data_IF_165434980072
#
_entry.id   IF_165434980072
#
_cell.length_a   1.000
_cell.length_b   1.000
_cell.length_c   1.000
_cell.angle_alpha   90.00
_cell.angle_beta   90.00
_cell.angle_gamma   90.00
#
_symmetry.space_group_name_H-M   'P 1'
#
loop_
_entity.id
_entity.type
_entity.pdbx_description
1 polymer ?
#
# COMPACT_ATOMS: atom_id res chain seq x y z
N UNK A 1 -5.43 34.67 -9.87
CA UNK A 1 -5.61 34.09 -8.45
C UNK A 1 -4.35 35.18 -7.72
N UNK A 2 -4.03 35.15 -7.28
CA UNK A 2 -2.85 35.58 -6.72
C UNK A 2 -1.51 34.73 -6.71
N UNK A 3 -0.44 34.78 -6.98
CA UNK A 3 0.19 33.65 -6.93
C UNK A 3 0.34 33.65 -5.69
N UNK A 4 0.66 31.71 -5.68
CA UNK A 4 1.02 31.56 -4.39
C UNK A 4 2.75 30.90 -3.98
N UNK A 5 2.79 30.52 -3.27
CA UNK A 5 4.74 30.01 -3.18
C UNK A 5 4.52 28.68 -3.86
N UNK A 6 3.94 27.53 -3.37
CA UNK A 6 3.88 26.60 -3.91
C UNK A 6 2.40 25.41 -4.68
N UNK A 7 2.46 25.57 -6.30
CA UNK A 7 1.66 24.47 -6.70
C UNK A 7 1.66 23.44 -6.30
N UNK A 8 0.95 22.20 -6.10
CA UNK A 8 1.20 20.58 -6.07
C UNK A 8 0.13 20.28 -6.67
N UNK A 9 0.88 19.25 -7.53
CA UNK A 9 0.11 18.67 -8.73
C UNK A 9 -0.07 17.17 -7.98
N UNK A 10 -1.56 16.79 -7.91
CA UNK A 10 -1.61 15.56 -7.46
C UNK A 10 -2.10 15.61 -5.76
N UNK A 11 -3.55 15.13 -5.29
CA UNK A 11 -4.27 15.44 -4.11
C UNK A 11 -3.89 13.84 -3.37
N UNK A 12 -3.06 12.99 -3.98
CA UNK A 12 -2.62 11.84 -3.27
C UNK A 12 -1.67 11.76 -2.11
N UNK A 13 -1.58 10.65 -1.05
CA UNK A 13 -0.87 11.03 0.25
C UNK A 13 0.59 11.67 0.08
N UNK A 14 1.23 11.57 -1.33
CA UNK A 14 2.77 12.73 -0.86
C UNK A 14 2.48 13.76 -1.05
N UNK A 15 1.60 14.55 -2.00
CA UNK A 15 0.61 15.96 -2.72
C UNK A 15 0.19 16.19 -1.02
N UNK A 16 -0.91 15.76 -0.01
CA UNK A 16 -1.50 16.11 0.98
C UNK A 16 -0.59 16.49 2.04
N UNK A 17 0.78 15.29 2.20
CA UNK A 17 1.26 15.36 2.81
C UNK A 17 2.49 16.81 2.89
N UNK A 18 3.05 16.68 1.78
CA UNK A 18 3.90 17.54 1.30
C UNK A 18 3.14 19.13 1.27
N UNK A 19 1.86 19.35 1.10
CA UNK A 19 0.97 20.42 1.91
C UNK A 19 0.72 20.82 2.91
N UNK A 20 0.51 19.85 3.85
CA UNK A 20 0.79 19.88 5.27
C UNK A 20 2.10 20.83 5.66
N UNK A 21 3.03 19.68 5.17
CA UNK A 21 4.39 20.62 5.80
C UNK A 21 4.49 21.78 5.43
N UNK A 22 4.12 21.99 4.50
CA UNK A 22 4.27 23.64 3.96
C UNK A 22 4.14 24.73 4.14
N UNK A 23 2.61 24.45 4.81
CA UNK A 23 1.57 25.22 5.18
C UNK A 23 2.17 25.70 6.35
N UNK A 24 2.50 24.76 7.23
CA UNK A 24 3.25 24.56 8.56
C UNK A 24 4.17 25.30 8.40
N UNK A 25 5.29 25.64 7.16
CA UNK A 25 6.40 26.66 7.33
C UNK A 25 5.82 27.94 6.96
N UNK A 26 4.38 28.36 6.77
CA UNK A 26 3.78 29.26 6.87
C UNK A 26 4.49 29.73 5.06
N UNK A 27 3.98 28.71 4.21
CA UNK A 27 4.11 28.95 2.60
C UNK A 27 2.70 28.96 2.38
N UNK A 28 2.15 29.64 1.36
CA UNK A 28 1.08 29.31 0.52
C UNK A 28 0.96 28.13 -0.81
N UNK A 29 0.35 27.25 -0.06
CA UNK A 29 -0.02 26.04 -0.87
C UNK A 29 -1.03 26.39 -1.38
N UNK A 30 -1.16 25.62 -2.88
CA UNK A 30 -2.27 25.31 -3.55
C UNK A 30 -2.01 23.38 -4.38
N UNK A 31 -2.69 22.63 -4.20
CA UNK A 31 -3.30 21.47 -4.51
C UNK A 31 -3.81 21.15 -5.70
N UNK A 32 -3.79 20.50 -6.91
CA UNK A 32 -3.97 20.47 -7.96
C UNK A 32 -4.61 19.34 -8.33
N UNK A 33 -6.40 18.63 -8.50
CA UNK A 33 -5.95 17.37 -8.57
C UNK A 33 -7.13 17.28 -9.16
N UNK A 34 -7.10 16.28 -10.28
CA UNK A 34 -7.66 16.32 -11.74
C UNK A 34 -8.96 15.32 -11.16
N UNK A 35 -9.26 14.63 -9.64
CA UNK A 35 -10.69 14.00 -9.40
C UNK A 35 -11.27 14.78 -8.92
N UNK A 36 -12.40 14.35 -8.84
CA UNK A 36 -13.49 14.61 -7.62
C UNK A 36 -13.05 14.83 -5.95
N UNK A 37 -12.08 14.12 -5.44
CA UNK A 37 -11.69 13.45 -4.33
C UNK A 37 -9.92 13.58 -4.09
N UNK A 38 -10.00 13.63 -3.09
CA UNK A 38 -8.33 13.11 -2.39
C UNK A 38 -8.33 11.60 -2.25
N UNK A 39 -6.96 11.34 -2.47
CA UNK A 39 -6.93 10.15 -1.91
C UNK A 39 -5.89 9.60 -3.26
N UNK A 40 -5.72 9.66 -4.60
CA UNK A 40 -4.84 8.89 -5.30
C UNK A 40 -5.25 8.06 -5.62
N UNK A 41 -4.15 6.56 -5.38
CA UNK A 41 -4.64 5.25 -5.50
C UNK A 41 -5.04 4.68 -4.18
N UNK A 42 -5.21 5.39 -2.94
CA UNK A 42 -5.76 5.37 -1.98
C UNK A 42 -7.50 5.66 -1.90
N UNK A 43 -8.48 5.43 -1.93
CA UNK A 43 -9.92 6.00 -2.62
C UNK A 43 -10.51 4.74 -1.87
N UNK A 44 -11.89 5.19 -1.64
CA UNK A 44 -13.11 4.55 -1.47
C UNK A 44 -14.18 4.81 -1.98
N UNK A 45 -15.05 4.04 -2.81
CA UNK A 45 -16.10 4.22 -3.18
C UNK A 45 -17.15 3.88 -2.76
N UNK A 46 -18.18 4.58 -2.43
CA UNK A 46 -19.78 3.67 -1.85
C UNK A 46 -20.80 3.53 -2.79
N UNK A 47 -20.86 1.98 -2.50
CA UNK A 47 -21.74 1.35 -3.58
C UNK A 47 -22.93 0.73 -3.22
N UNK A 48 -24.53 0.66 -3.39
CA UNK A 48 -24.97 -0.15 -2.38
C UNK A 48 -24.97 -0.66 -0.77
N UNK A 49 -24.65 0.30 -0.37
CA UNK A 49 -24.05 0.18 1.29
C UNK A 49 -22.64 -0.62 1.13
N UNK A 50 -21.74 -0.59 0.90
CA UNK A 50 -20.58 -0.79 0.59
C UNK A 50 -19.90 0.16 0.18
N UNK A 51 -18.50 0.15 1.08
CA UNK A 51 -17.52 0.93 0.97
C UNK A 51 -16.60 0.14 0.50
N UNK A 52 -16.03 0.10 -0.82
CA UNK A 52 -15.07 -0.47 -2.17
C UNK A 52 -13.81 0.46 -1.82
N UNK A 53 -12.53 -0.35 -1.05
CA UNK A 53 -11.48 0.57 -1.56
C UNK A 53 -10.83 0.20 -3.30
N UNK A 54 -10.45 1.20 -3.50
CA UNK A 54 -9.75 1.02 -5.10
C UNK A 54 -8.91 0.63 -4.52
N UNK A 55 -8.63 -0.83 -4.98
CA UNK A 55 -7.37 -2.06 -4.36
C UNK A 55 -7.70 -2.48 -3.44
N UNK A 56 -6.87 -3.36 -2.84
CA UNK A 56 -6.53 -3.94 -1.01
C UNK A 56 -5.25 -3.18 -0.70
N UNK A 57 -5.88 -2.28 0.00
CA UNK A 57 -4.71 -1.32 0.75
C UNK A 57 -5.24 -2.04 2.38
N UNK A 58 -3.79 -1.93 3.30
CA UNK A 58 -4.30 -1.93 4.35
C UNK A 58 -3.13 -0.89 5.24
N UNK A 59 -3.43 -0.07 6.47
CA UNK A 59 -2.88 0.08 7.61
C UNK A 59 -2.24 -0.36 8.03
N UNK A 60 -0.71 -0.03 8.38
CA UNK A 60 0.26 -0.52 9.07
C UNK A 60 0.47 0.13 10.51
N UNK A 61 0.28 -0.06 11.62
CA UNK A 61 0.76 0.39 12.80
C UNK A 61 1.80 0.79 12.75
N UNK A 62 2.68 0.02 11.89
CA UNK A 62 4.65 0.82 12.32
C UNK A 62 4.68 2.19 11.68
N UNK A 63 3.53 2.20 10.95
CA UNK A 63 3.57 3.88 10.29
C UNK A 63 4.06 4.87 10.91
N UNK A 64 4.81 5.37 11.77
CA UNK A 64 4.22 6.50 12.54
C UNK A 64 4.56 8.11 12.31
N UNK A 65 4.88 8.08 10.57
CA UNK A 65 4.52 9.08 9.51
C UNK A 65 3.01 9.95 9.80
N UNK A 66 2.27 9.06 9.78
CA UNK A 66 0.87 9.54 9.48
C UNK A 66 0.21 9.80 11.18
N UNK A 67 0.57 9.78 12.21
CA UNK A 67 0.43 10.05 13.62
C UNK A 67 0.68 11.99 13.71
N UNK A 68 1.66 12.36 12.91
CA UNK A 68 2.11 13.18 13.40
C UNK A 68 0.97 14.13 12.59
N UNK A 69 0.40 13.74 11.70
CA UNK A 69 -0.60 14.52 10.64
C UNK A 69 -1.68 14.61 11.31
N UNK A 70 -2.13 13.91 11.81
CA UNK A 70 -3.95 13.22 11.70
C UNK A 70 -3.94 12.34 13.12
N UNK A 71 -5.12 12.73 13.82
CA UNK A 71 -5.08 11.42 14.85
C UNK A 71 -5.46 10.49 14.45
N UNK A 72 -4.84 9.04 14.60
CA UNK A 72 -5.18 7.76 13.88
C UNK A 72 -6.39 6.88 14.99
N UNK A 73 -6.83 7.56 16.13
CA UNK A 73 -7.86 7.01 16.49
C UNK A 73 -9.36 7.48 15.71
N UNK A 74 -9.44 8.82 15.37
CA UNK A 74 -10.50 8.73 14.33
C UNK A 74 -10.62 8.25 13.27
N UNK A 75 -9.56 7.14 12.65
CA UNK A 75 -9.58 6.26 11.97
C UNK A 75 -10.62 5.05 12.35
N UNK A 76 -10.92 4.84 13.31
CA UNK A 76 -11.53 3.58 14.20
C UNK A 76 -11.35 2.23 13.40
N UNK A 77 -9.97 2.32 13.24
CA UNK A 77 -8.87 1.31 12.65
C UNK A 77 -9.49 -0.16 13.29
N UNK A 78 -10.01 -1.27 12.44
CA UNK A 78 -9.93 -2.51 12.90
C UNK A 78 -8.76 -3.80 12.15
N UNK A 79 -8.08 -4.45 13.24
CA UNK A 79 -7.23 -5.57 12.84
C UNK A 79 -7.61 -6.43 11.99
N UNK A 80 -6.75 -7.09 11.13
CA UNK A 80 -6.93 -8.12 10.26
C UNK A 80 -6.42 -9.19 11.52
N UNK A 81 -6.84 -10.53 11.01
CA UNK A 81 -6.20 -11.49 11.64
C UNK A 81 -4.59 -11.20 11.33
N UNK A 82 -3.50 -11.98 12.43
CA UNK A 82 -2.62 -11.56 12.48
C UNK A 82 -1.97 -12.85 11.76
N UNK A 83 -1.96 -13.14 10.20
CA UNK A 83 -1.17 -14.02 9.66
C UNK A 83 -1.91 -14.01 7.96
N UNK A 84 -1.87 -15.39 7.54
CA UNK A 84 -2.55 -15.53 6.29
C UNK A 84 -2.90 -17.53 6.08
N UNK A 85 -4.16 -17.06 5.26
CA UNK A 85 -4.95 -18.40 5.17
C UNK A 85 -4.30 -18.90 3.92
N UNK A 86 -3.38 -20.04 3.57
CA UNK A 86 -2.56 -20.47 2.34
C UNK A 86 -3.57 -21.35 1.60
N UNK A 87 -4.16 -21.18 0.25
CA UNK A 87 -4.57 -22.52 -0.10
C UNK A 87 -3.71 -22.98 -1.25
N UNK A 88 -3.72 -24.21 -0.98
CA UNK A 88 -2.39 -25.49 -0.78
C UNK A 88 -3.05 -26.82 -1.22
N UNK A 89 -2.77 -27.35 -3.07
CA UNK A 89 -3.27 -28.69 -3.54
C UNK A 89 -4.88 -28.75 -2.80
N UNK A 90 -5.78 -27.57 -2.64
CA UNK A 90 -7.41 -27.99 -2.45
C UNK A 90 -7.26 -27.89 -0.90
N UNK A 91 -6.31 -27.88 -0.37
CA UNK A 91 -6.30 -27.71 1.08
C UNK A 91 -5.94 -26.23 2.04
N UNK A 92 -6.74 -25.91 3.27
CA UNK A 92 -5.99 -24.60 3.92
C UNK A 92 -5.20 -24.74 4.99
N UNK A 93 -4.02 -23.84 4.88
CA UNK A 93 -2.94 -24.33 5.96
C UNK A 93 -3.32 -22.54 6.23
N UNK A 94 -3.06 -22.18 7.72
CA UNK A 94 -2.91 -21.43 8.69
C UNK A 94 -1.45 -21.09 8.65
N UNK A 95 -1.24 -19.56 8.37
CA UNK A 95 0.25 -19.00 8.71
C UNK A 95 0.32 -17.95 9.57
N UNK A 96 0.15 -17.87 10.97
CA UNK A 96 0.72 -17.02 11.62
C UNK A 96 1.80 -16.55 12.12
N UNK A 97 1.67 -15.18 12.57
CA UNK A 97 2.91 -14.73 13.36
C UNK A 97 2.75 -15.49 14.66
N UNK A 98 3.94 -16.16 14.98
CA UNK A 98 4.29 -16.64 16.09
C UNK A 98 3.59 -16.04 17.75
N UNK A 99 4.22 -15.15 17.07
CA UNK A 99 4.20 -13.47 18.63
C UNK A 99 3.27 -13.26 18.92
N UNK A 100 2.03 -13.25 17.78
CA UNK A 100 0.57 -13.05 18.21
C UNK A 100 -0.20 -14.00 18.80
N UNK A 101 -0.17 -14.98 17.70
CA UNK A 101 -1.47 -16.33 18.38
C UNK A 101 -0.28 -17.58 18.30
N UNK A 102 0.06 -18.09 19.73
CA UNK A 102 0.49 -18.84 19.58
C UNK A 102 -0.08 -20.21 19.52
N UNK A 103 -1.56 -20.11 20.13
CA UNK A 103 -2.11 -21.84 19.70
C UNK A 103 -2.16 -21.77 18.22
N UNK A 104 -2.28 -20.77 17.33
CA UNK A 104 -2.59 -21.22 16.00
C UNK A 104 -1.41 -21.77 15.03
N UNK A 105 0.04 -20.94 15.86
CA UNK A 105 1.07 -21.47 15.72
C UNK A 105 1.82 -22.96 15.31
N UNK A 106 0.83 -23.58 16.01
CA UNK A 106 0.69 -25.20 15.61
C UNK A 106 0.48 -25.68 14.43
N UNK A 107 -0.44 -25.10 13.55
CA UNK A 107 -1.07 -25.21 12.30
C UNK A 107 0.10 -24.95 11.19
N UNK A 108 0.55 -23.68 11.11
CA UNK A 108 2.11 -23.09 10.65
C UNK A 108 3.01 -24.28 10.70
N UNK A 109 3.45 -25.01 11.85
CA UNK A 109 4.61 -26.02 11.66
C UNK A 109 4.08 -27.12 11.21
N UNK A 110 2.14 -27.62 11.14
CA UNK A 110 1.93 -28.51 10.19
C UNK A 110 1.69 -28.58 8.57
N UNK A 111 1.93 -27.36 8.07
CA UNK A 111 1.77 -26.69 7.25
C UNK A 111 2.40 -27.59 6.25
N UNK A 112 2.35 -28.10 5.32
CA UNK A 112 2.52 -29.60 4.40
C UNK A 112 3.28 -28.82 3.23
N UNK A 113 3.22 -27.35 2.67
CA UNK A 113 3.68 -26.74 1.56
C UNK A 113 5.23 -26.14 1.89
N UNK A 114 5.73 -25.99 3.29
CA UNK A 114 7.09 -25.81 3.71
C UNK A 114 7.85 -27.01 4.75
N UNK A 115 8.94 -27.07 3.94
CA UNK A 115 9.72 -28.35 4.75
C UNK A 115 10.25 -27.79 6.49
N UNK A 116 10.59 -28.61 6.74
CA UNK A 116 11.54 -28.38 8.27
C UNK A 116 12.26 -27.38 8.59
N UNK A 117 13.23 -27.54 7.77
CA UNK A 117 14.22 -26.04 7.10
C UNK A 117 13.58 -24.78 6.56
N UNK A 118 12.43 -24.93 5.89
CA UNK A 118 11.90 -23.83 5.34
C UNK A 118 11.57 -23.35 6.60
N UNK A 119 10.91 -23.85 7.50
CA UNK A 119 10.12 -23.24 8.87
C UNK A 119 11.01 -22.71 9.19
N UNK A 120 12.27 -23.18 10.53
CA UNK A 120 13.67 -22.47 11.03
C UNK A 120 13.87 -21.36 10.22
N UNK A 121 14.54 -21.58 8.92
CA UNK A 121 14.42 -20.26 7.92
C UNK A 121 14.01 -19.28 8.09
N UNK A 122 12.17 -19.34 7.83
CA UNK A 122 11.18 -18.44 7.93
C UNK A 122 11.07 -17.50 9.27
N UNK A 123 11.23 -18.46 10.31
CA UNK A 123 11.61 -17.91 11.93
C UNK A 123 12.80 -17.07 11.67
N UNK A 124 13.35 -17.82 11.35
CA UNK A 124 15.33 -16.78 11.43
C UNK A 124 15.01 -15.41 10.45
N UNK A 125 14.05 -15.68 9.18
CA UNK A 125 14.07 -14.26 8.33
C UNK A 125 12.95 -13.68 9.62
N UNK A 126 11.96 -13.73 9.98
CA UNK A 126 11.21 -13.09 11.42
C UNK A 126 11.99 -12.44 11.95
N UNK A 127 13.17 -13.22 13.06
CA UNK A 127 14.24 -12.63 13.84
C UNK A 127 15.18 -11.78 12.95
N UNK A 128 15.63 -11.65 11.79
CA UNK A 128 16.59 -10.71 11.53
C UNK A 128 15.60 -9.60 10.84
N UNK A 129 14.96 -9.56 10.28
CA UNK A 129 14.18 -8.35 10.43
C UNK A 129 13.56 -7.44 11.52
N UNK A 130 12.99 -8.08 11.82
CA UNK A 130 12.36 -7.30 13.33
C UNK A 130 13.27 -7.04 14.39
N UNK A 131 14.63 -7.38 14.47
CA UNK A 131 16.05 -6.72 15.05
C UNK A 131 16.45 -5.96 14.39
N UNK A 132 16.55 -5.59 12.90
CA UNK A 132 17.48 -5.06 11.40
C UNK A 132 16.77 -3.69 11.66
N UNK A 133 17.34 -2.04 11.64
CA UNK A 133 16.38 -0.86 11.61
C UNK A 133 16.61 -0.78 9.94
N UNK A 134 15.55 -0.13 9.82
CA UNK A 134 14.91 -0.07 8.62
C UNK A 134 15.80 0.96 7.49
N UNK A 135 16.59 1.81 8.10
CA UNK A 135 18.03 2.52 7.46
C UNK A 135 18.76 1.57 6.97
N UNK A 136 18.93 0.27 7.83
CA UNK A 136 20.34 -0.64 7.63
C UNK A 136 19.91 -1.31 6.73
N UNK A 137 18.52 -1.92 6.38
CA UNK A 137 17.58 -2.68 5.62
C UNK A 137 18.00 -2.11 3.99
N UNK A 138 17.69 -0.59 3.59
CA UNK A 138 18.14 0.04 2.45
C UNK A 138 19.11 0.11 1.90
N UNK A 139 20.27 -0.03 3.00
CA UNK A 139 21.84 -0.19 2.88
C UNK A 139 22.47 -1.06 2.12
N UNK A 140 21.47 -2.37 2.32
CA UNK A 140 22.33 -3.75 2.30
C UNK A 140 22.88 -3.75 0.83
N UNK A 141 23.35 -4.49 0.11
CA UNK A 141 23.42 -5.39 -1.02
C UNK A 141 22.38 -5.59 -1.78
N UNK A 142 21.99 -4.91 -3.02
CA UNK A 142 20.79 -5.43 -3.50
C UNK A 142 21.04 -6.67 -4.34
N UNK A 143 19.95 -7.12 -4.67
CA UNK A 143 19.74 -8.09 -5.46
C UNK A 143 18.18 -8.68 -5.50
N UNK A 144 17.94 -9.12 -6.76
CA UNK A 144 16.10 -9.85 -7.15
C UNK A 144 15.75 -10.12 -5.27
N UNK A 145 14.56 -9.91 -5.11
CA UNK A 145 13.90 -10.46 -4.36
C UNK A 145 14.03 -12.28 -3.99
N UNK A 146 13.60 -13.19 -5.18
CA UNK A 146 13.72 -14.29 -6.09
C UNK A 146 15.60 -14.52 -5.08
N UNK A 147 16.00 -14.44 -5.55
CA UNK A 147 17.49 -14.35 -5.69
C UNK A 147 18.30 -14.35 -3.99
N UNK A 148 17.42 -13.29 -2.90
CA UNK A 148 17.39 -13.11 -1.74
C UNK A 148 16.91 -14.04 -1.26
N UNK A 149 15.98 -14.83 -1.13
CA UNK A 149 14.97 -15.48 -0.73
C UNK A 149 15.58 -17.40 -1.06
N UNK A 150 16.40 -17.09 -2.18
CA UNK A 150 17.04 -18.45 -3.05
C UNK A 150 17.80 -18.63 -2.31
N UNK A 151 19.03 -17.57 -2.02
CA UNK A 151 20.53 -17.42 -1.48
C UNK A 151 20.12 -17.81 -0.09
N UNK A 152 18.96 -17.49 0.46
CA UNK A 152 18.25 -17.50 2.15
C UNK A 152 18.52 -19.26 2.74
N UNK A 153 17.96 -20.03 1.60
CA UNK A 153 18.24 -21.40 1.42
C UNK A 153 16.34 -21.58 1.33
N UNK A 154 15.35 -20.72 1.30
CA UNK A 154 14.23 -21.70 0.84
C UNK A 154 14.02 -21.94 -0.09
N UNK A 155 13.01 -23.18 0.16
CA UNK A 155 12.84 -24.00 -1.44
C UNK A 155 11.78 -22.80 -2.04
N UNK A 156 12.06 -23.89 -3.42
CA UNK A 156 11.28 -23.32 -4.20
C UNK A 156 10.18 -23.72 -4.30
N UNK A 157 9.35 -24.42 -3.45
CA UNK A 157 8.13 -24.90 -3.34
C UNK A 157 7.54 -23.83 -2.26
N UNK A 158 8.16 -23.24 -1.12
CA UNK A 158 7.70 -22.24 -0.42
C UNK A 158 7.83 -20.77 -0.74
N UNK A 159 9.15 -20.52 -2.00
CA UNK A 159 9.01 -19.08 -2.76
C UNK A 159 7.79 -18.97 -3.39
N UNK A 160 7.68 -20.25 -4.08
CA UNK A 160 6.35 -20.71 -5.41
C UNK A 160 4.76 -20.38 -4.63
N UNK A 161 4.90 -21.01 -3.22
CA UNK A 161 3.35 -21.09 -2.90
C UNK A 161 2.96 -20.34 -2.27
N UNK A 162 4.35 -19.43 -1.03
CA UNK A 162 3.79 -18.68 -0.09
C UNK A 162 4.03 -17.23 -0.36
N UNK A 163 5.44 -17.11 -0.20
CA UNK A 163 6.14 -15.42 -0.86
C UNK A 163 5.86 -14.96 -2.09
N UNK A 164 5.50 -16.08 -3.34
CA UNK A 164 5.29 -15.33 -4.42
C UNK A 164 3.65 -14.83 -4.43
N UNK A 165 2.54 -15.17 -3.64
CA UNK A 165 1.18 -14.57 -3.73
C UNK A 165 0.94 -13.35 -2.98
N UNK A 166 2.09 -14.04 -2.17
CA UNK A 166 1.94 -12.74 -0.60
C UNK A 166 2.36 -11.35 -1.38
N UNK A 167 3.93 -11.57 -1.77
CA UNK A 167 4.20 -10.59 -2.77
C UNK A 167 4.35 -9.86 -3.81
N UNK A 168 3.70 -10.48 -4.60
CA UNK A 168 2.98 -10.32 -5.89
C UNK A 168 1.86 -9.63 -5.15
N UNK A 169 1.27 -9.60 -4.74
CA UNK A 169 -0.60 -8.96 -4.12
C UNK A 169 0.21 -7.70 -3.76
N UNK A 170 1.18 -7.24 -3.04
CA UNK A 170 1.73 -6.32 -1.73
C UNK A 170 2.57 -5.69 -2.43
N UNK A 171 3.49 -6.03 -4.10
CA UNK A 171 4.35 -5.12 -4.41
C UNK A 171 4.26 -4.93 -5.96
N UNK A 172 3.27 -6.09 -6.20
CA UNK A 172 2.70 -6.12 -7.69
C UNK A 172 3.96 -6.45 -8.80
N UNK A 173 4.88 -7.60 -8.25
CA UNK A 173 5.82 -8.45 -8.69
C UNK A 173 5.46 -9.40 -8.54
N UNK A 174 4.93 -10.77 -9.39
CA UNK A 174 4.98 -11.61 -9.65
C UNK A 174 5.88 -12.67 -9.70
N UNK A 175 6.92 -11.80 -10.29
CA UNK A 175 8.28 -12.59 -10.42
C UNK A 175 9.32 -12.62 -9.54
N UNK A 176 9.18 -11.78 -8.65
CA UNK A 176 10.09 -11.35 -7.95
C UNK A 176 11.42 -10.74 -8.21
N UNK A 177 11.52 -10.24 -9.23
CA UNK A 177 12.67 -9.51 -9.95
C UNK A 177 13.05 -8.06 -9.08
N UNK A 178 11.56 -7.43 -8.25
CA UNK A 178 12.48 -6.14 -7.40
C UNK A 178 13.44 -6.44 -6.61
N UNK A 179 13.57 -5.22 -5.94
CA UNK A 179 14.34 -5.22 -5.27
C UNK A 179 14.42 -5.66 -4.00
N UNK A 180 15.28 -6.92 -3.56
CA UNK A 180 15.39 -7.12 -2.18
C UNK A 180 15.26 -6.44 -1.00
N UNK A 181 15.64 -5.07 -0.85
CA UNK A 181 15.71 -3.93 0.00
C UNK A 181 14.33 -3.68 -0.22
N UNK A 182 13.34 -3.63 -0.92
CA UNK A 182 12.15 -2.88 -0.54
C UNK A 182 11.03 -4.24 -0.12
N UNK A 183 11.22 -5.43 -0.23
CA UNK A 183 10.76 -6.78 0.08
C UNK A 183 10.86 -6.60 1.27
N UNK A 184 12.63 -6.73 1.88
CA UNK A 184 12.70 -7.12 3.53
C UNK A 184 12.25 -5.95 4.46
N UNK A 185 11.68 -5.02 3.49
CA UNK A 185 11.20 -3.24 4.35
C UNK A 185 9.99 -3.48 4.84
N UNK A 186 9.41 -4.62 3.39
CA UNK A 186 7.48 -4.62 3.73
C UNK A 186 7.96 -5.75 4.05
N UNK A 187 8.41 -6.86 4.46
CA UNK A 187 8.30 -8.48 5.16
C UNK A 187 8.49 -7.73 6.82
N UNK A 188 9.31 -6.71 6.59
CA UNK A 188 9.55 -6.10 8.02
C UNK A 188 8.47 -5.33 9.04
N UNK A 189 7.59 -4.69 8.14
CA UNK A 189 6.26 -4.06 8.67
C UNK A 189 5.56 -5.03 8.93
N UNK A 190 5.07 -6.28 7.84
CA UNK A 190 4.11 -6.99 8.48
C UNK A 190 4.44 -8.05 9.51
N UNK A 191 6.22 -8.53 9.62
CA UNK A 191 6.22 -8.84 10.79
C UNK A 191 5.94 -8.08 12.48
N UNK A 192 6.34 -7.04 12.52
CA UNK A 192 6.16 -5.86 13.54
C UNK A 192 4.99 -5.50 14.11
N UNK A 193 3.65 -6.02 13.26
CA UNK A 193 2.51 -5.90 13.42
C UNK A 193 1.45 -5.89 12.82
N UNK A 194 -0.53 -5.89 13.14
CA UNK A 194 -1.22 -5.71 12.33
C UNK A 194 -0.93 -4.38 11.45
N UNK A 195 -2.02 -5.63 10.67
CA UNK A 195 -2.43 -4.65 9.33
C UNK A 195 -4.47 -4.08 9.63
N UNK A 196 -4.48 -3.13 9.75
CA UNK A 196 -6.05 -2.71 9.99
C UNK A 196 -6.47 -2.05 8.71
N UNK A 197 -7.77 -1.74 8.97
CA UNK A 197 -8.91 -1.35 7.93
C UNK A 197 -9.02 -0.02 8.88
N UNK A 198 -9.68 1.06 8.07
CA UNK A 198 -10.24 2.15 8.91
C UNK A 198 -11.50 1.35 8.38
N UNK A 199 -12.43 1.88 9.00
CA UNK A 199 -14.19 1.61 9.02
C UNK A 199 -14.71 2.77 7.93
N UNK A 200 -14.24 3.80 7.40
CA UNK A 200 -14.54 4.03 6.23
C UNK A 200 -13.95 3.85 5.25
N UNK A 201 -12.90 3.18 4.92
CA UNK A 201 -12.55 2.48 3.95
C UNK A 201 -10.95 3.53 4.00
N UNK A 202 -10.25 2.98 3.02
CA UNK A 202 -8.67 3.62 3.13
C UNK A 202 -8.58 4.98 2.81
N UNK A 203 -9.56 5.41 2.10
CA UNK A 203 -9.99 6.86 1.56
C UNK A 203 -9.68 7.61 3.03
N UNK A 204 -10.46 6.85 4.09
CA UNK A 204 -10.52 8.29 5.15
C UNK A 204 -8.98 8.94 5.68
N UNK A 205 -8.03 8.27 5.56
CA UNK A 205 -6.82 8.43 5.73
C UNK A 205 -6.59 9.50 5.07
N UNK A 206 -6.59 9.61 3.65
CA UNK A 206 -6.71 11.02 2.41
C UNK A 206 -7.51 12.11 3.02
N UNK A 207 -8.97 11.37 3.11
CA UNK A 207 -9.74 12.95 3.33
C UNK A 207 -9.54 13.99 4.98
N UNK A 208 -9.06 12.62 5.71
CA UNK A 208 -8.27 13.27 7.11
C UNK A 208 -6.81 14.03 7.15
N UNK A 209 -6.67 14.16 6.32
CA UNK A 209 -4.80 14.78 6.26
C UNK A 209 -5.69 15.77 5.21
N UNK A 210 -6.49 15.92 4.26
CA UNK A 210 -7.24 17.14 3.40
C UNK A 210 -7.98 18.05 4.72
N UNK A 211 -8.71 17.33 5.20
CA UNK A 211 -9.23 18.32 6.18
C UNK A 211 -8.28 19.09 7.13
N UNK A 212 -7.07 18.87 7.53
CA UNK A 212 -5.80 19.59 7.60
C UNK A 212 -4.89 20.34 7.24
N UNK A 213 -5.59 21.43 5.81
CA UNK A 213 -5.28 21.48 5.41
C UNK A 213 -5.97 23.03 5.19
N UNK A 214 -5.77 24.37 4.84
CA UNK A 214 -6.03 25.78 4.96
C UNK A 214 -6.96 25.64 4.24
N UNK A 215 -8.56 26.37 4.39
CA UNK A 215 -9.54 26.12 3.67
C UNK A 215 -8.82 26.75 1.84
N UNK A 216 -9.55 26.19 0.79
CA UNK A 216 -9.41 26.40 -0.67
C UNK A 216 -7.93 25.90 -1.41
N UNK A 217 -7.44 25.14 -0.43
CA UNK A 217 -5.86 24.78 -0.59
C UNK A 217 -5.90 23.56 -1.55
N UNK A 218 -7.02 23.23 -1.83
CA UNK A 218 -7.20 22.04 -2.99
C UNK A 218 -8.04 22.55 -3.64
N UNK A 219 -7.91 22.61 -5.02
CA UNK A 219 -9.07 22.65 -6.30
C UNK A 219 -9.11 21.16 -7.16
N UNK A 220 -10.24 20.80 -6.77
CA UNK A 220 -10.75 19.53 -7.08
C UNK A 220 -11.12 19.33 -8.75
N UNK A 221 -11.15 18.41 -9.43
CA UNK A 221 -11.37 18.74 -11.25
C UNK A 221 -10.24 19.44 -11.81
N UNK A 222 -9.33 19.33 -11.79
CA UNK A 222 -8.33 20.43 -12.55
C UNK A 222 -6.96 19.86 -12.44
N UNK A 223 -7.27 19.71 -14.10
CA UNK A 223 -6.32 19.16 -14.32
C UNK A 223 -5.11 19.94 -15.11
N UNK A 224 -3.61 19.71 -14.85
CA UNK A 224 -2.75 20.60 -15.07
C UNK A 224 -2.14 19.87 -16.67
N UNK A 225 -2.03 20.77 -17.68
CA UNK A 225 -1.20 20.13 -18.94
C UNK A 225 -0.17 20.55 -18.72
N UNK A 226 0.61 21.12 -18.48
CA UNK A 226 2.13 21.23 -18.41
C UNK A 226 2.80 22.29 -17.21
N UNK A 227 4.00 21.55 -16.80
CA UNK A 227 4.99 22.71 -15.90
C UNK A 227 5.73 23.95 -16.80
N UNK A 228 5.54 24.97 -16.87
CA UNK A 228 6.39 26.14 -16.96
C UNK A 228 7.64 26.80 -15.89
N UNK A 229 8.49 27.19 -16.46
CA UNK A 229 9.28 28.35 -15.44
C UNK A 229 8.62 28.96 -14.36
N UNK A 230 7.41 29.72 -14.59
CA UNK A 230 6.86 30.85 -13.62
C UNK A 230 5.58 30.06 -12.78
N UNK A 231 5.25 28.73 -13.20
CA UNK A 231 4.07 28.03 -12.81
C UNK A 231 3.80 27.13 -13.81
N UNK A 232 1.80 26.95 -13.78
CA UNK A 232 1.49 25.60 -14.49
C UNK A 232 0.55 26.30 -15.50
N UNK A 233 0.03 25.74 -16.66
CA UNK A 233 -0.87 25.64 -17.28
C UNK A 233 -1.84 24.55 -17.37
N UNK A 234 -2.98 25.19 -17.27
CA UNK A 234 -4.46 23.98 -16.85
C UNK A 234 -4.78 23.41 -18.45
N UNK A 235 -5.92 22.40 -18.39
CA UNK A 235 -5.95 21.85 -19.87
C UNK A 235 -7.41 22.94 -20.52
N UNK A 236 -7.93 23.74 -19.59
CA UNK A 236 -8.59 24.59 -19.70
C UNK A 236 -7.77 26.16 -20.28
N UNK A 237 -6.68 26.42 -20.41
CA UNK A 237 -6.12 27.26 -21.02
C UNK A 237 -5.69 28.23 -19.99
N UNK A 238 -6.34 28.02 -18.92
CA UNK A 238 -5.96 29.13 -17.71
C UNK A 238 -4.49 28.87 -17.04
N UNK A 239 -3.59 29.78 -16.16
CA UNK A 239 -2.49 29.95 -15.99
C UNK A 239 -2.21 30.04 -14.32
N UNK A 240 -1.69 29.41 -14.10
CA UNK A 240 -1.63 29.59 -12.34
C UNK A 240 -0.06 30.06 -12.00
N UNK A 241 0.39 31.17 -11.62
CA UNK A 241 1.27 31.32 -10.85
C UNK A 241 1.65 31.11 -9.82
N UNK A 242 3.56 30.32 -9.66
CA UNK A 242 3.95 30.03 -8.29
C UNK A 242 5.51 29.82 -8.31
N UNK A 243 5.78 30.44 -7.37
CA UNK A 243 7.36 30.35 -7.47
C UNK A 243 8.29 28.92 -7.16
N UNK A 244 7.15 27.64 -7.10
CA UNK A 244 7.53 26.81 -6.98
C UNK A 244 6.39 25.23 -7.40
N UNK A 245 6.80 24.54 -8.21
CA UNK A 245 5.81 23.03 -8.62
C UNK A 245 6.51 22.09 -7.67
N UNK A 246 5.48 21.57 -7.34
CA UNK A 246 5.85 20.05 -6.91
C UNK A 246 5.06 19.19 -7.79
N UNK A 247 5.60 18.08 -8.51
CA UNK A 247 4.51 16.93 -8.80
C UNK A 247 4.39 16.02 -8.06
N UNK A 248 3.48 15.46 -7.46
CA UNK A 248 3.32 14.18 -7.03
C UNK A 248 2.30 13.74 -6.94
N UNK A 249 2.39 13.13 -8.77
CA UNK A 249 1.26 12.41 -9.75
C UNK A 249 2.21 10.76 -9.53
N UNK A 250 1.79 9.60 -10.07
CA UNK A 250 2.75 9.16 -11.17
C UNK A 250 3.73 9.35 -12.25
N UNK A 251 4.88 8.37 -12.21
CA UNK A 251 5.69 8.71 -13.45
C UNK A 251 5.33 8.77 -14.63
N UNK A 252 4.23 8.10 -15.24
CA UNK A 252 3.56 8.26 -16.56
C UNK A 252 2.69 10.00 -16.62
N UNK A 253 1.82 10.20 -15.76
CA UNK A 253 1.54 11.79 -15.75
C UNK A 253 2.72 12.60 -15.25
N UNK A 254 3.58 12.42 -14.75
CA UNK A 254 4.97 13.05 -14.80
C UNK A 254 5.80 13.61 -15.66
N UNK A 255 6.11 12.38 -16.16
CA UNK A 255 6.64 12.90 -17.55
C UNK A 255 5.85 13.47 -18.80
N UNK A 256 4.59 13.09 -18.91
CA UNK A 256 3.40 14.02 -19.51
C UNK A 256 3.33 15.43 -19.43
N UNK A 257 2.91 15.78 -18.45
CA UNK A 257 2.84 17.63 -17.51
C UNK A 257 4.48 17.91 -17.81
N UNK A 258 5.73 17.00 -17.73
CA UNK A 258 6.82 18.10 -17.70
C UNK A 258 7.14 18.41 -19.50
N UNK A 259 6.34 17.11 -20.32
CA UNK A 259 6.91 17.13 -21.74
C UNK A 259 8.19 16.36 -22.04
N UNK A 260 8.67 15.60 -20.98
CA UNK A 260 10.19 15.12 -21.28
C UNK A 260 9.88 13.77 -20.90
N UNK A 261 10.59 12.42 -21.75
CA UNK A 261 10.78 11.41 -20.08
C UNK A 261 11.71 11.17 -19.40
N UNK A 262 11.77 12.17 -18.42
CA UNK A 262 12.39 12.66 -17.16
C UNK A 262 12.61 11.20 -16.35
N UNK A 263 11.59 10.02 -16.49
CA UNK A 263 11.14 9.38 -15.16
C UNK A 263 11.57 7.82 -16.11
N UNK A 264 11.68 6.46 -15.92
CA UNK A 264 10.92 5.52 -16.04
C UNK A 264 9.75 5.48 -15.74
N UNK A 265 9.33 4.92 -16.76
CA UNK A 265 7.43 4.70 -16.82
C UNK A 265 6.61 3.58 -16.63
N UNK A 266 7.70 2.61 -16.36
CA UNK A 266 6.77 1.23 -16.00
C UNK A 266 6.03 1.03 -14.77
N UNK A 267 4.51 0.91 -15.28
CA UNK A 267 3.61 0.73 -13.98
C UNK A 267 3.97 -0.43 -13.65
N UNK A 268 3.49 -1.64 -13.06
CA UNK A 268 3.13 -2.66 -12.34
C UNK A 268 1.13 -2.32 -12.00
N UNK A 269 0.63 -2.67 -12.45
CA UNK A 269 -0.66 -3.16 -12.05
C UNK A 269 -1.65 -4.39 -11.62
N UNK A 270 -2.77 -4.35 -10.61
CA UNK A 270 -3.65 -5.31 -10.20
C UNK A 270 -4.72 -4.68 -10.39
N UNK A 271 -5.68 -5.88 -10.81
CA UNK A 271 -6.64 -5.60 -10.63
C UNK A 271 -7.84 -6.42 -9.80
N UNK A 272 -8.74 -5.41 -8.47
CA UNK A 272 -9.64 -5.92 -7.42
C UNK A 272 -11.10 -6.03 -7.98
N UNK A 273 -11.40 -7.37 -7.90
CA UNK A 273 -12.93 -8.03 -8.26
C UNK A 273 -13.54 -7.52 -6.92
N UNK A 274 -14.93 -7.17 -6.53
CA UNK A 274 -15.66 -7.12 -5.22
C UNK A 274 -16.76 -8.11 -6.22
N UNK A 275 -17.28 -8.84 -4.50
CA UNK A 275 -18.13 -9.51 -4.96
C UNK A 275 -18.98 -9.63 -3.88
N UNK A 276 -20.07 -9.66 -4.00
CA UNK A 276 -21.15 -9.47 -2.33
C UNK A 276 -21.74 -10.98 -2.44
N UNK A 277 -21.93 -11.23 -1.15
CA UNK A 277 -22.94 -12.57 -0.56
C UNK A 277 -23.76 -12.69 0.66
N UNK A 278 -24.92 -13.23 0.55
CA UNK A 278 -25.68 -13.36 1.33
C UNK A 278 -24.86 -14.04 3.22
N UNK A 279 -23.51 -14.82 2.82
CA UNK A 279 -22.94 -15.40 4.10
C UNK A 279 -21.74 -15.11 4.00
N UNK A 280 -20.98 -15.26 4.79
CA UNK A 280 -19.40 -14.38 4.69
C UNK A 280 -19.27 -16.13 4.70
N UNK A 281 -18.09 -15.97 3.64
CA UNK A 281 -17.15 -17.13 3.80
C UNK A 281 -16.28 -17.77 4.97
N UNK A 282 -15.85 -16.85 5.33
CA UNK A 282 -14.48 -17.30 6.36
C UNK A 282 -15.80 -16.64 7.70
N UNK A 283 -15.40 -17.13 8.76
CA UNK A 283 -15.25 -16.93 10.36
C UNK A 283 -14.50 -16.07 11.07
N UNK A 284 -13.24 -15.42 10.29
CA UNK A 284 -11.94 -14.71 10.77
C UNK A 284 -11.85 -13.72 9.47
N UNK A 285 -11.43 -12.14 9.48
CA UNK A 285 -10.94 -11.72 9.15
C UNK A 285 -9.34 -11.70 8.49
N UNK A 286 -9.27 -12.82 7.48
CA UNK A 286 -7.91 -13.16 7.24
C UNK A 286 -7.72 -12.74 5.86
N UNK A 287 -6.51 -12.56 5.50
CA UNK A 287 -6.07 -12.69 3.97
C UNK A 287 -6.06 -13.96 3.50
N UNK A 288 -6.30 -14.57 2.41
CA UNK A 288 -6.20 -15.91 1.61
C UNK A 288 -5.42 -15.72 0.42
N UNK A 289 -4.30 -16.49 0.57
CA UNK A 289 -3.35 -16.75 -0.13
C UNK A 289 -3.73 -17.80 -1.18
N UNK A 290 -3.49 -17.70 -2.66
CA UNK A 290 -3.41 -18.50 -3.29
C UNK A 290 -2.01 -18.92 -3.99
N UNK A 291 -1.70 -20.64 -3.06
CA UNK A 291 -0.40 -21.22 -3.53
C UNK A 291 -0.28 -22.48 -4.44
N UNK A 292 -1.57 -22.32 -5.29
CA UNK A 292 -1.42 -23.35 -6.33
C UNK A 292 -1.25 -22.64 -7.55
N UNK A 293 0.22 -22.43 -8.00
CA UNK A 293 0.67 -21.17 -8.83
C UNK A 293 0.37 -21.79 -10.36
N UNK A 294 0.02 -20.75 -11.17
CA UNK A 294 0.09 -21.29 -12.65
C UNK A 294 -1.15 -21.63 -12.98
N UNK A 295 -2.79 -21.70 -11.88
CA UNK A 295 -3.76 -22.20 -12.09
C UNK A 295 -5.01 -21.25 -12.14
N UNK A 296 -4.76 -20.10 -11.74
CA UNK A 296 -5.90 -19.01 -11.15
C UNK A 296 -4.83 -17.47 -11.33
N UNK A 297 -5.77 -16.56 -11.97
CA UNK A 297 -5.42 -15.14 -12.04
C UNK A 297 -5.37 -14.65 -10.49
N UNK A 298 -6.04 -14.96 -9.43
CA UNK A 298 -5.90 -14.79 -8.05
C UNK A 298 -5.22 -14.98 -7.63
N UNK A 299 -4.07 -13.62 -6.88
CA UNK A 299 -3.41 -13.96 -5.84
C UNK A 299 -3.91 -14.09 -4.76
N UNK A 300 -4.87 -13.23 -4.18
CA UNK A 300 -5.36 -13.42 -2.91
C UNK A 300 -6.83 -13.08 -2.78
N UNK A 301 -7.40 -13.29 -1.53
CA UNK A 301 -9.15 -12.75 -1.37
C UNK A 301 -9.09 -12.62 0.01
N UNK A 302 -9.63 -11.37 0.39
CA UNK A 302 -10.14 -11.03 1.23
C UNK A 302 -11.65 -10.33 1.54
N UNK A 303 -11.87 -10.77 2.85
CA UNK A 303 -13.73 -9.95 3.02
C UNK A 303 -13.56 -9.00 4.31
N UNK A 304 -13.88 -7.85 3.63
CA UNK A 304 -13.84 -6.29 4.54
C UNK A 304 -14.56 -6.59 4.92
N UNK A 305 -15.93 -6.78 4.93
CA UNK A 305 -17.18 -6.57 5.85
C UNK A 305 -16.64 -7.39 7.34
N UNK A 306 -15.79 -8.51 7.10
CA UNK A 306 -15.68 -9.29 8.84
C UNK A 306 -14.94 -8.67 10.17
N UNK A 307 -13.90 -7.12 8.96
CA UNK A 307 -13.68 -6.07 10.18
C UNK A 307 -14.79 -5.28 11.04
N UNK A 308 -15.38 -4.31 9.84
CA UNK A 308 -16.68 -4.08 10.03
C UNK A 308 -18.08 -4.86 9.52
N UNK A 309 -18.58 -5.25 10.31
CA UNK A 309 -19.51 -5.78 9.82
C UNK A 309 -20.84 -4.44 10.46
N UNK A 310 -22.10 -4.45 9.52
CA UNK A 310 -22.80 -3.48 9.76
C UNK A 310 -23.74 -4.40 10.83
#
# INVERSE_FOLDING_TARGET
>A
MKPVDVIIIGAGFSGLSAAYYLQRKGLTVKVLEVSSQAGGRARSDKMDGFTLDRGVHFYHHSTTELSKIINIRDLALKNSYPGYLLRYQGTFNLFTNPVYQTLDTVSTALAKNASFSDKIRLFGLYAKLKTTAYGKLVKEQDSSTFEYLSKNGFSKKLIDSFFRPMLAANIFDYNLQSSSRFSKVYLKSLFQDHVALPKEGIGKIAASIAEKLDDHTISFKTKVRRVTENGVELINGDFLESKFVLIATNAIDANSIIGEKAMPAECSHVSTLYFSTDKAPLSKPVVILNGDNGTTLVNHVFVPSLLHPE
#
